data_IF_726125174782
#
_entry.id   IF_726125174782
#
_cell.length_a   1.000
_cell.length_b   1.000
_cell.length_c   1.000
_cell.angle_alpha   90.00
_cell.angle_beta   90.00
_cell.angle_gamma   90.00
#
_symmetry.space_group_name_H-M   'P 1'
#
loop_
_entity.id
_entity.type
_entity.pdbx_description
1 polymer ?
#
# COMPACT_ATOMS: atom_id res chain seq x y z
N UNK A 1 27.67 -16.01 8.74
CA UNK A 1 26.41 -14.60 10.07
C UNK A 1 25.45 -15.78 9.66
N UNK A 2 25.21 -15.91 10.73
CA UNK A 2 23.60 -16.64 10.87
C UNK A 2 22.62 -14.72 10.66
N UNK A 3 22.55 -14.06 10.69
CA UNK A 3 21.71 -13.16 10.56
C UNK A 3 20.53 -12.81 9.55
N UNK A 4 19.48 -12.62 10.11
CA UNK A 4 18.31 -12.75 9.05
C UNK A 4 18.48 -11.43 8.26
N UNK A 5 17.52 -11.57 7.16
CA UNK A 5 17.76 -10.67 6.51
C UNK A 5 16.21 -10.65 5.62
N UNK A 6 15.21 -9.99 6.32
CA UNK A 6 14.17 -9.82 5.60
C UNK A 6 13.62 -8.87 4.42
N UNK A 7 13.07 -8.73 3.31
CA UNK A 7 13.09 -8.49 2.26
C UNK A 7 11.92 -8.34 1.68
N UNK A 8 11.32 -7.11 0.86
CA UNK A 8 9.94 -6.85 0.23
C UNK A 8 9.67 -8.07 -1.04
N UNK A 9 8.94 -8.54 -1.06
CA UNK A 9 8.10 -8.44 -2.84
C UNK A 9 6.68 -8.69 -2.53
N UNK A 10 6.62 -8.19 -4.10
CA UNK A 10 5.09 -8.02 -4.09
C UNK A 10 4.07 -9.17 -4.13
N UNK A 11 3.00 -9.21 -3.44
CA UNK A 11 1.79 -10.15 -3.32
C UNK A 11 0.95 -10.28 -4.94
N UNK A 12 0.62 -11.53 -4.80
CA UNK A 12 0.51 -11.76 -6.53
C UNK A 12 -0.50 -10.94 -7.14
N UNK A 13 -0.30 -10.09 -7.83
CA UNK A 13 -1.56 -9.61 -9.07
C UNK A 13 -2.91 -10.63 -9.42
N UNK A 14 -3.96 -9.62 -9.00
CA UNK A 14 -4.94 -10.04 -9.30
C UNK A 14 -5.79 -10.01 -10.47
N UNK A 15 -4.58 -8.77 -11.34
CA UNK A 15 -5.33 -7.98 -13.02
C UNK A 15 -4.54 -8.30 -13.53
N UNK A 16 -3.35 -8.94 -13.51
CA UNK A 16 -2.24 -9.03 -14.56
C UNK A 16 -2.11 -10.85 -14.45
N UNK A 17 -1.89 -11.19 -15.36
CA UNK A 17 -0.86 -12.67 -15.35
C UNK A 17 0.76 -12.31 -15.49
N UNK A 18 0.87 -11.70 -14.18
CA UNK A 18 2.57 -11.85 -13.90
C UNK A 18 3.45 -12.25 -13.00
N UNK A 19 4.42 -13.06 -12.85
CA UNK A 19 4.66 -13.95 -12.06
C UNK A 19 5.80 -13.18 -11.55
N UNK A 20 5.72 -13.13 -10.08
CA UNK A 20 6.39 -12.13 -9.51
C UNK A 20 7.62 -13.17 -8.61
N UNK A 21 7.33 -14.53 -8.34
CA UNK A 21 8.79 -15.47 -8.17
C UNK A 21 9.98 -14.95 -8.56
N UNK A 22 10.38 -14.34 -10.14
CA UNK A 22 11.50 -13.77 -10.67
C UNK A 22 12.38 -12.55 -9.54
N UNK A 23 11.59 -11.78 -9.09
CA UNK A 23 11.91 -11.15 -8.10
C UNK A 23 12.20 -11.72 -6.68
N UNK A 24 11.88 -12.43 -6.41
CA UNK A 24 11.99 -13.05 -5.03
C UNK A 24 13.41 -13.95 -5.32
N UNK A 25 13.56 -15.02 -6.01
CA UNK A 25 14.40 -15.80 -6.67
C UNK A 25 16.19 -14.71 -6.72
N UNK A 26 15.71 -13.61 -7.44
CA UNK A 26 17.17 -12.64 -7.11
C UNK A 26 17.36 -11.99 -6.57
N UNK A 27 16.29 -11.64 -5.57
CA UNK A 27 16.54 -10.69 -4.56
C UNK A 27 17.61 -11.94 -3.37
N UNK A 28 16.53 -12.75 -3.04
CA UNK A 28 17.44 -14.47 -2.82
C UNK A 28 18.86 -14.35 -3.05
N UNK A 29 19.19 -14.47 -3.65
CA UNK A 29 20.34 -14.83 -4.24
C UNK A 29 21.27 -14.15 -4.19
N UNK A 30 21.10 -12.93 -3.62
CA UNK A 30 22.21 -11.49 -3.70
C UNK A 30 22.07 -11.72 -2.28
N UNK A 31 20.99 -11.96 -1.44
CA UNK A 31 21.47 -11.29 -0.01
C UNK A 31 22.06 -12.44 0.74
N UNK A 32 21.62 -13.88 -0.35
CA UNK A 32 22.24 -15.25 0.55
C UNK A 32 23.88 -15.24 0.57
N UNK A 33 24.29 -14.44 -1.03
CA UNK A 33 25.64 -14.05 -1.69
C UNK A 33 26.23 -13.10 -0.57
N UNK A 34 25.60 -12.22 0.53
CA UNK A 34 25.99 -11.59 1.47
C UNK A 34 26.61 -12.52 2.29
N UNK A 35 26.19 -13.86 2.80
CA UNK A 35 26.04 -14.09 4.05
C UNK A 35 24.86 -14.41 4.84
N UNK A 36 23.91 -13.70 4.32
CA UNK A 36 22.42 -13.69 5.32
C UNK A 36 21.60 -14.74 5.14
N UNK A 37 20.94 -14.92 6.16
CA UNK A 37 19.45 -15.74 5.74
C UNK A 37 18.37 -15.31 5.03
N UNK A 38 18.04 -15.26 4.09
CA UNK A 38 17.42 -14.44 3.34
C UNK A 38 15.43 -14.98 3.42
N UNK A 39 14.66 -14.09 4.26
CA UNK A 39 13.25 -14.39 4.34
C UNK A 39 12.67 -13.33 3.06
N UNK A 40 11.99 -13.47 2.36
CA UNK A 40 10.82 -12.32 1.98
C UNK A 40 9.20 -12.65 2.58
N UNK A 41 9.00 -10.95 2.42
CA UNK A 41 7.64 -10.66 3.18
C UNK A 41 6.46 -10.20 1.99
N UNK A 42 5.33 -10.04 2.36
CA UNK A 42 4.88 -9.34 1.14
C UNK A 42 4.44 -7.72 1.82
N UNK A 43 4.89 -6.92 0.29
CA UNK A 43 5.30 -5.54 0.66
C UNK A 43 3.78 -4.67 1.62
N UNK A 44 2.83 -5.63 1.80
CA UNK A 44 1.27 -5.44 2.26
C UNK A 44 1.49 -5.38 3.98
N UNK A 45 1.95 -6.80 3.99
CA UNK A 45 2.57 -7.64 5.64
C UNK A 45 3.52 -6.50 6.08
N UNK A 46 4.20 -6.49 5.65
CA UNK A 46 5.29 -5.72 6.17
C UNK A 46 4.66 -4.25 6.70
N UNK A 47 3.86 -3.48 6.07
CA UNK A 47 3.41 -2.33 6.13
C UNK A 47 2.44 -2.81 7.29
N UNK A 48 1.98 -3.83 7.31
CA UNK A 48 1.36 -3.97 8.75
C UNK A 48 1.74 -4.57 10.01
N UNK A 49 3.26 -4.76 10.00
CA UNK A 49 3.96 -5.22 10.92
C UNK A 49 4.43 -3.61 11.70
N UNK A 50 4.28 -2.72 11.27
CA UNK A 50 4.91 -1.45 11.32
C UNK A 50 3.36 -0.36 11.49
N UNK A 51 2.22 -0.83 11.27
CA UNK A 51 1.14 0.18 11.22
C UNK A 51 0.35 -0.32 12.40
N UNK A 52 0.13 -1.70 12.32
CA UNK A 52 -1.25 -2.49 13.09
C UNK A 52 -0.44 -3.05 14.51
N UNK A 53 0.28 -2.39 15.00
CA UNK A 53 0.98 -3.22 15.98
C UNK A 53 -0.11 -2.85 17.37
N UNK A 54 -0.48 -1.50 17.71
CA UNK A 54 -1.35 -1.40 18.65
C UNK A 54 -2.73 -1.78 18.34
N UNK A 55 -2.81 -2.80 17.27
CA UNK A 55 -4.09 -3.19 16.78
C UNK A 55 -3.86 -4.62 16.85
N UNK A 56 -3.15 -5.29 17.99
CA UNK A 56 -2.49 -6.70 17.75
C UNK A 56 -2.40 -6.91 16.35
N UNK A 57 -1.62 -6.62 15.83
CA UNK A 57 -1.13 -6.69 14.23
C UNK A 57 -3.21 -7.17 13.29
N UNK A 58 -3.87 -6.77 13.49
CA UNK A 58 -5.25 -7.06 13.21
C UNK A 58 -5.65 -5.88 12.72
N UNK A 59 -6.28 -5.76 10.93
CA UNK A 59 -6.26 -4.22 9.92
C UNK A 59 -6.06 -4.75 8.64
N UNK A 60 -6.35 -3.84 8.13
CA UNK A 60 -6.17 -3.73 6.47
C UNK A 60 -4.90 -3.17 6.20
N UNK A 61 -3.82 -3.57 5.37
CA UNK A 61 -2.87 -2.76 5.09
C UNK A 61 -2.61 -2.80 3.88
N UNK A 62 -2.15 -1.24 3.45
CA UNK A 62 -2.56 -0.82 1.79
C UNK A 62 -1.04 -0.03 1.20
N UNK A 63 -0.33 -0.73 0.59
CA UNK A 63 0.89 0.04 -0.03
C UNK A 63 0.74 0.16 -1.57
N UNK A 64 0.69 1.39 -1.62
CA UNK A 64 0.35 2.32 -2.52
C UNK A 64 1.94 2.52 -3.37
N UNK A 65 2.56 1.89 -4.26
CA UNK A 65 3.63 2.36 -5.16
C UNK A 65 3.69 2.97 -5.93
N UNK A 66 4.55 3.37 -6.66
CA UNK A 66 4.22 3.77 -8.53
C UNK A 66 4.18 2.73 -8.99
N UNK A 67 3.80 1.45 -9.39
CA UNK A 67 3.89 0.38 -10.29
C UNK A 67 2.74 -0.44 -9.95
N UNK A 68 2.58 -0.71 -8.54
CA UNK A 68 1.76 -1.48 -7.96
C UNK A 68 0.62 -0.53 -6.48
N UNK A 69 -0.26 -1.44 -6.10
CA UNK A 69 -0.79 -1.14 -4.96
C UNK A 69 -0.72 -2.95 -4.35
N UNK A 70 -0.72 -2.99 -3.35
CA UNK A 70 -0.42 -4.15 -2.44
C UNK A 70 -1.47 -3.93 -1.18
N UNK A 71 -2.05 -4.93 -1.03
CA UNK A 71 -2.88 -5.37 -0.11
C UNK A 71 -3.04 -6.13 0.91
N UNK A 72 -2.85 -6.13 2.30
CA UNK A 72 -3.05 -7.53 3.27
C UNK A 72 -4.28 -7.55 4.11
N UNK A 73 -5.12 -8.18 4.66
CA UNK A 73 -6.08 -8.34 5.43
C UNK A 73 -5.16 -9.45 6.82
N UNK A 74 -5.15 -8.49 7.48
CA UNK A 74 -4.37 -8.99 8.80
C UNK A 74 -5.22 -9.43 10.01
N UNK A 75 -5.25 -11.08 10.72
CA UNK A 75 -5.86 -11.19 11.92
C UNK A 75 -4.85 -11.59 13.20
N UNK A 76 -4.56 -11.14 14.51
CA UNK A 76 -3.68 -11.64 15.21
C UNK A 76 -2.36 -11.93 14.70
N UNK A 77 -1.74 -11.07 13.58
CA UNK A 77 -0.53 -11.30 13.77
C UNK A 77 -0.43 -12.01 12.21
N UNK A 78 -1.14 -12.42 11.59
CA UNK A 78 -1.50 -13.90 10.68
C UNK A 78 -1.99 -13.12 9.34
N UNK A 79 -1.58 -13.31 8.12
CA UNK A 79 -2.24 -12.58 7.03
C UNK A 79 -3.17 -13.76 6.23
N UNK A 80 -4.54 -13.09 6.54
CA UNK A 80 -5.57 -13.47 6.31
C UNK A 80 -6.06 -13.78 4.77
N UNK A 81 -5.56 -12.58 4.20
CA UNK A 81 -5.69 -12.49 2.21
C UNK A 81 -4.59 -11.64 2.13
N UNK A 82 -4.07 -11.61 0.79
CA UNK A 82 -2.73 -10.68 0.38
C UNK A 82 -3.09 -10.92 -1.26
N UNK A 83 -3.11 -9.85 -1.46
CA UNK A 83 -3.31 -9.64 -3.52
C UNK A 83 -2.53 -8.38 -3.76
N UNK A 84 -2.25 -7.83 -5.14
CA UNK A 84 -2.12 -6.73 -5.35
C UNK A 84 -3.13 -6.50 -6.12
N UNK A 85 -2.34 -4.92 -7.17
CA UNK A 85 -3.21 -4.56 -8.51
C UNK A 85 -2.11 -3.99 -9.11
N UNK A 86 -2.41 -4.22 -10.77
CA UNK A 86 -1.20 -3.61 -11.20
C UNK A 86 -1.04 -1.95 -11.66
N UNK A 87 -1.86 -1.51 -10.80
CA UNK A 87 -1.81 0.16 -10.90
C UNK A 87 -1.48 0.98 -9.79
N UNK A 88 -0.92 1.25 -9.79
CA UNK A 88 -0.33 2.70 -8.65
C UNK A 88 0.22 4.42 -9.16
N UNK A 89 0.73 5.07 -8.72
CA UNK A 89 0.92 6.13 -9.40
C UNK A 89 1.48 6.66 -10.75
N UNK A 90 2.23 5.14 -11.12
CA UNK A 90 2.31 5.49 -12.57
C UNK A 90 1.67 5.26 -14.02
N UNK A 91 0.22 4.54 -13.18
CA UNK A 91 -1.35 4.58 -13.97
C UNK A 91 -1.80 5.71 -13.73
N UNK A 92 -2.07 6.43 -12.72
CA UNK A 92 -2.60 8.00 -12.69
C UNK A 92 -1.76 8.86 -13.98
N UNK A 93 -0.28 8.74 -13.94
CA UNK A 93 0.57 9.97 -14.48
C UNK A 93 -0.29 9.47 -15.85
N UNK A 94 -0.18 8.29 -16.34
CA UNK A 94 -0.20 7.63 -17.87
C UNK A 94 -1.59 8.45 -18.68
N UNK A 95 -2.65 7.98 -17.49
CA UNK A 95 -3.90 8.31 -17.73
C UNK A 95 -4.33 9.45 -17.91
N UNK A 96 -3.70 10.34 -16.86
CA UNK A 96 -3.82 12.05 -17.07
C UNK A 96 -2.87 12.39 -17.95
N UNK A 97 -2.08 11.94 -18.69
CA UNK A 97 -1.15 12.45 -19.76
C UNK A 97 -1.89 12.28 -20.88
N UNK A 98 -2.49 10.72 -20.87
CA UNK A 98 -3.34 11.25 -22.33
C UNK A 98 -4.45 11.43 -22.39
N UNK A 99 -5.35 11.87 -21.53
CA UNK A 99 -6.67 12.75 -21.63
C UNK A 99 -6.36 14.23 -21.73
N UNK A 100 -5.01 14.79 -21.27
CA UNK A 100 -4.80 16.11 -21.04
C UNK A 100 -4.03 16.59 -22.17
N UNK A 101 -2.99 15.46 -22.79
CA UNK A 101 -2.38 16.33 -24.06
C UNK A 101 -0.99 16.16 -23.56
N UNK A 102 -0.54 16.09 -22.01
CA UNK A 102 0.10 17.12 -21.50
C UNK A 102 1.26 15.53 -21.33
N UNK A 103 2.55 15.98 -20.97
CA UNK A 103 3.84 14.64 -21.07
C UNK A 103 3.11 14.08 -19.47
N UNK A 104 3.79 12.72 -19.39
CA UNK A 104 4.18 12.26 -18.28
C UNK A 104 4.79 12.20 -17.13
N UNK A 105 6.24 13.12 -17.37
CA UNK A 105 6.97 13.81 -16.82
C UNK A 105 6.36 14.96 -16.02
N UNK A 106 5.31 15.57 -16.71
CA UNK A 106 4.87 16.99 -16.20
C UNK A 106 3.83 16.72 -15.70
N UNK A 107 2.92 15.86 -15.83
CA UNK A 107 1.77 15.28 -14.55
C UNK A 107 2.60 14.84 -13.50
N UNK A 108 3.59 14.18 -13.43
CA UNK A 108 4.64 13.04 -12.61
C UNK A 108 4.82 14.93 -11.54
N UNK A 109 5.51 15.51 -12.28
CA UNK A 109 5.81 16.65 -11.44
C UNK A 109 5.15 17.61 -10.88
N UNK A 110 3.95 17.99 -11.36
CA UNK A 110 2.86 18.72 -10.63
C UNK A 110 1.99 17.54 -9.53
N UNK A 111 1.97 16.54 -10.11
CA UNK A 111 1.52 15.84 -8.64
C UNK A 111 2.65 15.59 -7.53
N UNK A 112 3.79 15.48 -8.02
CA UNK A 112 4.76 15.48 -6.70
C UNK A 112 5.09 17.01 -5.73
N UNK A 113 4.31 17.70 -6.15
CA UNK A 113 4.23 19.40 -5.77
C UNK A 113 3.42 19.42 -4.84
N UNK A 114 3.63 19.63 -3.64
CA UNK A 114 3.16 19.37 -2.56
C UNK A 114 2.40 21.14 -2.92
N UNK A 115 3.05 22.25 -3.34
CA UNK A 115 2.21 23.64 -3.43
C UNK A 115 1.54 23.64 -4.38
N UNK A 116 1.57 23.05 -5.43
CA UNK A 116 0.60 22.74 -6.48
C UNK A 116 -0.58 22.25 -6.50
N UNK A 117 -0.83 21.24 -5.43
CA UNK A 117 -1.72 19.71 -5.51
C UNK A 117 -2.43 19.53 -4.14
N UNK A 118 -3.93 19.90 -3.80
CA UNK A 118 -4.67 20.06 -2.62
C UNK A 118 -6.07 19.01 -3.00
N UNK A 119 -5.81 17.67 -3.06
CA UNK A 119 -7.36 16.93 -3.08
C UNK A 119 -8.41 17.08 -2.72
N UNK A 120 -8.45 17.27 -1.33
CA UNK A 120 -9.48 17.52 -0.68
C UNK A 120 -10.44 18.66 -1.24
N UNK A 121 -9.68 19.50 -1.83
CA UNK A 121 -10.24 21.35 -2.32
C UNK A 121 -11.47 20.69 -3.06
N UNK A 122 -11.30 19.82 -4.02
CA UNK A 122 -12.12 19.89 -4.83
C UNK A 122 -11.57 20.42 -6.57
N UNK A 123 -12.66 20.42 -7.37
CA UNK A 123 -12.22 21.36 -8.50
C UNK A 123 -12.63 22.71 -8.34
N UNK A 124 -12.50 23.62 -7.53
CA UNK A 124 -12.83 25.20 -7.62
C UNK A 124 -11.83 26.36 -7.99
N UNK A 125 -12.22 26.85 -9.05
CA UNK A 125 -11.20 27.43 -9.88
C UNK A 125 -10.03 28.15 -9.03
N UNK A 126 -10.58 28.63 -7.76
CA UNK A 126 -9.49 29.20 -6.76
C UNK A 126 -8.92 28.81 -5.95
N UNK A 127 -8.34 27.22 -6.28
CA UNK A 127 -7.52 26.53 -5.13
C UNK A 127 -6.06 26.71 -5.64
N UNK A 128 -5.88 27.15 -7.44
CA UNK A 128 -4.83 26.72 -7.61
C UNK A 128 -3.87 28.00 -7.63
N UNK A 129 -4.25 29.06 -6.80
CA UNK A 129 -3.78 30.39 -7.01
C UNK A 129 -4.14 31.18 -8.68
N UNK A 130 -3.83 32.59 -7.89
CA UNK A 130 -3.72 33.43 -9.42
C UNK A 130 -2.49 33.16 -10.14
N UNK A 131 -3.14 32.74 -11.27
CA UNK A 131 -1.77 32.98 -12.74
C UNK A 131 -1.49 31.57 -13.08
N UNK A 132 -2.25 30.54 -12.39
CA UNK A 132 -2.30 29.10 -12.53
C UNK A 132 -3.33 28.85 -13.83
N UNK A 133 -2.35 28.56 -15.02
CA UNK A 133 -3.54 28.18 -16.26
C UNK A 133 -4.12 27.35 -17.16
N UNK A 134 -5.02 27.07 -17.73
CA UNK A 134 -5.70 26.33 -17.51
C UNK A 134 -5.98 25.08 -18.03
N UNK A 135 -4.60 24.76 -18.38
CA UNK A 135 -4.08 23.36 -18.86
C UNK A 135 -3.49 23.43 -17.55
N UNK A 136 -2.68 23.74 -16.63
CA UNK A 136 -2.56 23.12 -15.17
C UNK A 136 -3.99 22.47 -14.66
N UNK A 137 -4.98 23.80 -14.48
CA UNK A 137 -6.60 23.40 -13.78
C UNK A 137 -6.68 21.63 -14.22
N UNK A 138 -6.77 21.70 -15.65
CA UNK A 138 -7.11 20.32 -16.41
C UNK A 138 -6.15 18.92 -15.87
N UNK A 139 -5.18 19.19 -15.68
CA UNK A 139 -3.73 18.35 -15.42
C UNK A 139 -4.29 17.92 -13.48
N UNK A 140 -4.56 18.97 -13.19
CA UNK A 140 -4.99 18.93 -11.41
C UNK A 140 -6.53 18.14 -11.29
N UNK A 141 -7.34 18.38 -12.18
CA UNK A 141 -8.62 18.12 -12.10
C UNK A 141 -8.26 16.38 -12.61
N UNK A 142 -7.91 16.03 -13.77
CA UNK A 142 -7.84 15.17 -14.01
C UNK A 142 -6.78 13.94 -12.92
N UNK A 143 -5.66 14.68 -12.10
CA UNK A 143 -5.04 13.88 -11.35
C UNK A 143 -6.22 13.45 -10.36
N UNK A 144 -7.22 14.19 -9.81
CA UNK A 144 -8.09 13.86 -8.62
C UNK A 144 -9.47 13.19 -8.79
N UNK A 145 -9.06 13.02 -9.89
CA UNK A 145 -10.08 12.23 -10.65
C UNK A 145 -10.12 10.60 -10.89
N UNK A 146 -8.53 10.46 -11.14
CA UNK A 146 -7.76 9.37 -11.19
C UNK A 146 -7.14 8.65 -10.38
N UNK A 147 -7.12 9.80 -8.93
CA UNK A 147 -6.64 8.85 -7.97
C UNK A 147 -8.21 8.29 -6.71
N UNK A 148 -9.72 9.45 -7.62
CA UNK A 148 -10.70 8.66 -7.23
C UNK A 148 -11.25 6.79 -7.57
N UNK A 149 -10.58 6.75 -8.84
CA UNK A 149 -11.14 5.89 -10.07
C UNK A 149 -10.12 5.16 -9.11
N UNK A 150 -8.99 4.83 -9.24
CA UNK A 150 -7.44 3.94 -8.51
C UNK A 150 -8.48 3.84 -7.30
N UNK A 151 -8.60 4.76 -5.80
CA UNK A 151 -8.89 4.08 -4.70
C UNK A 151 -10.07 3.09 -4.76
N UNK A 152 -11.38 3.75 -5.85
CA UNK A 152 -12.59 2.95 -6.05
C UNK A 152 -12.27 1.36 -6.50
N UNK A 153 -11.39 1.45 -7.45
CA UNK A 153 -10.97 0.41 -7.51
C UNK A 153 -10.18 -0.88 -6.57
N UNK A 154 -9.41 -0.46 -5.83
CA UNK A 154 -8.76 -1.01 -5.00
C UNK A 154 -9.98 -1.74 -4.25
N UNK A 155 -10.88 -0.48 -3.41
CA UNK A 155 -11.80 -0.98 -2.30
C UNK A 155 -12.72 -2.23 -3.16
N UNK A 156 -13.06 -1.94 -4.39
CA UNK A 156 -14.05 -2.92 -4.97
C UNK A 156 -13.64 -4.39 -5.21
N UNK A 157 -12.18 -4.51 -5.60
CA UNK A 157 -11.13 -5.51 -5.71
C UNK A 157 -11.39 -6.35 -4.62
N UNK A 158 -10.98 -5.29 -3.10
CA UNK A 158 -10.74 -6.00 -1.62
C UNK A 158 -11.96 -6.55 -1.18
N UNK A 159 -13.23 -5.82 -1.12
CA UNK A 159 -14.48 -6.64 -1.41
C UNK A 159 -14.70 -7.93 -2.04
N UNK A 160 -14.21 -7.72 -3.53
CA UNK A 160 -14.46 -9.13 -3.91
C UNK A 160 -13.74 -10.03 -3.82
N UNK A 161 -12.33 -9.76 -3.44
CA UNK A 161 -11.45 -11.05 -3.19
C UNK A 161 -11.94 -11.37 -1.39
N UNK A 162 -12.08 -10.22 -0.91
CA UNK A 162 -13.27 -11.22 0.40
C UNK A 162 -14.38 -11.68 0.39
N UNK A 163 -15.43 -11.43 -0.16
CA UNK A 163 -16.22 -12.65 -1.03
C UNK A 163 -15.97 -13.44 -1.42
N UNK A 164 -14.55 -13.88 -2.02
CA UNK A 164 -14.71 -14.95 -2.97
C UNK A 164 -13.22 -16.20 -1.68
N UNK A 165 -12.89 -15.60 -0.58
CA UNK A 165 -12.03 -16.29 0.27
C UNK A 165 -13.31 -17.34 1.14
N UNK A 166 -12.58 -18.56 0.88
CA UNK A 166 -13.50 -19.64 1.55
C UNK A 166 -13.33 -19.35 3.11
N UNK A 167 -12.05 -18.85 3.50
CA UNK A 167 -12.25 -18.98 5.31
C UNK A 167 -11.50 -17.30 5.41
N UNK A 168 -12.71 -16.40 5.74
CA UNK A 168 -12.18 -15.22 6.26
C UNK A 168 -12.23 -15.51 8.11
N UNK A 169 -11.20 -14.68 8.58
CA UNK A 169 -11.43 -14.54 9.76
C UNK A 169 -12.97 -13.93 10.33
N UNK A 170 -13.66 -13.90 11.74
CA UNK A 170 -14.51 -13.04 12.10
C UNK A 170 -13.97 -11.56 12.95
N UNK A 171 -14.08 -11.01 12.40
CA UNK A 171 -13.71 -9.38 13.17
C UNK A 171 -15.19 -9.36 13.94
N UNK A 172 -14.28 -9.43 15.98
CA UNK A 172 -15.45 -9.35 16.56
C UNK A 172 -15.21 -7.62 16.92
N UNK A 173 -14.52 -6.83 16.39
CA UNK A 173 -14.10 -5.36 16.22
C UNK A 173 -14.12 -4.60 15.28
N UNK A 174 -14.17 -3.23 15.40
CA UNK A 174 -14.05 -2.46 14.12
C UNK A 174 -12.31 -2.19 13.88
N UNK A 175 -11.59 -2.30 12.92
CA UNK A 175 -10.60 -2.56 12.18
C UNK A 175 -9.82 -1.22 11.46
N UNK A 176 -8.67 -1.10 11.86
CA UNK A 176 -8.12 0.58 11.00
C UNK A 176 -7.93 0.00 9.64
N UNK A 177 -8.00 0.37 8.46
CA UNK A 177 -7.03 0.48 7.46
C UNK A 177 -6.13 1.53 7.18
N UNK A 178 -4.91 0.88 7.40
CA UNK A 178 -3.37 1.85 7.54
C UNK A 178 -3.65 2.35 5.83
N UNK A 179 -2.41 2.82 5.26
CA UNK A 179 -2.46 2.90 3.77
C UNK A 179 -0.97 3.49 4.24
N UNK A 180 0.34 3.04 3.19
CA UNK A 180 1.64 3.65 3.45
C UNK A 180 1.99 3.69 1.82
N UNK A 181 3.57 4.16 1.32
CA UNK A 181 3.97 4.03 -0.01
C UNK A 181 3.80 5.68 -0.61
N UNK A 182 4.52 5.70 -1.57
CA UNK A 182 4.74 7.58 -2.16
C UNK A 182 3.28 8.14 -2.87
N UNK A 183 2.34 7.00 -3.30
CA UNK A 183 1.23 7.46 -3.75
C UNK A 183 0.58 7.82 -3.08
N UNK A 184 0.35 7.53 -1.59
CA UNK A 184 -0.54 8.43 -1.12
C UNK A 184 -0.17 9.65 -0.02
N UNK A 185 0.76 10.21 -0.24
CA UNK A 185 1.25 11.06 0.02
C UNK A 185 1.15 12.43 -0.23
N UNK A 186 0.71 12.69 -1.40
CA UNK A 186 -0.46 13.63 -1.98
C UNK A 186 -1.54 14.39 -1.44
N UNK A 187 -1.34 15.30 -0.81
CA UNK A 187 -2.29 16.18 0.08
C UNK A 187 -3.49 16.05 -0.28
N UNK A 188 -4.73 16.00 0.58
CA UNK A 188 -5.74 15.46 0.62
C UNK A 188 -6.24 14.11 0.38
N UNK A 189 -5.40 13.37 0.32
CA UNK A 189 -5.46 11.89 -0.30
C UNK A 189 -6.77 11.05 0.38
N UNK A 190 -6.65 11.44 1.83
CA UNK A 190 -7.40 10.62 2.42
C UNK A 190 -8.88 11.18 2.73
N UNK A 191 -9.11 12.59 2.04
CA UNK A 191 -9.89 13.26 2.07
C UNK A 191 -10.86 12.62 0.55
N UNK A 192 -10.14 11.97 -0.28
CA UNK A 192 -10.66 11.29 -1.25
C UNK A 192 -10.83 10.55 -1.14
N UNK A 193 -9.69 9.43 -0.01
CA UNK A 193 -10.46 7.83 0.05
C UNK A 193 -11.35 7.71 0.95
N UNK A 194 -12.01 8.58 1.65
CA UNK A 194 -13.14 8.21 2.37
C UNK A 194 -14.48 9.01 1.79
N UNK A 195 -14.05 9.80 0.48
CA UNK A 195 -14.91 9.96 -0.58
C UNK A 195 -15.41 8.65 -1.15
N UNK A 196 -14.49 7.85 -1.68
CA UNK A 196 -14.84 6.87 -2.35
C UNK A 196 -15.38 5.24 -1.08
N UNK A 197 -14.81 5.25 0.18
CA UNK A 197 -15.13 4.20 1.30
C UNK A 197 -16.78 4.56 1.34
N UNK A 198 -17.32 3.19 1.27
CA UNK A 198 -18.58 2.76 1.30
C UNK A 198 -18.78 1.86 2.62
N UNK A 199 -18.88 2.71 4.26
CA UNK A 199 -18.96 1.31 5.17
C UNK A 199 -20.37 0.32 5.14
N UNK A 200 -21.12 0.72 4.25
CA UNK A 200 -22.03 -0.03 4.39
C UNK A 200 -21.74 -1.42 2.99
N UNK A 201 -21.24 -0.88 2.63
CA UNK A 201 -20.78 -1.84 1.27
C UNK A 201 -19.90 -2.98 1.68
N UNK A 202 -18.39 -2.34 3.26
CA UNK A 202 -17.76 -2.87 3.22
C UNK A 202 -17.87 -4.05 4.18
N UNK A 203 -17.27 -5.45 3.75
CA UNK A 203 -17.65 -6.66 4.50
C UNK A 203 -16.99 -6.65 6.08
N UNK A 204 -15.98 -5.70 6.40
CA UNK A 204 -15.99 -5.35 8.02
C UNK A 204 -16.07 -4.05 8.00
N UNK A 205 -16.72 -3.75 9.68
CA UNK A 205 -16.68 -2.88 10.15
C UNK A 205 -15.26 -1.92 10.09
N UNK A 206 -15.49 -0.72 9.94
CA UNK A 206 -13.54 0.07 9.73
C UNK A 206 -13.66 1.03 10.73
N UNK A 207 -12.91 1.36 11.58
CA UNK A 207 -12.56 2.47 12.74
C UNK A 207 -12.05 3.44 12.24
N UNK A 208 -11.41 3.36 11.67
CA UNK A 208 -10.46 4.48 11.03
C UNK A 208 -9.86 4.25 10.11
N UNK A 209 -9.38 5.25 8.93
CA UNK A 209 -8.61 5.04 7.88
C UNK A 209 -7.23 6.23 8.01
N UNK A 210 -6.03 6.16 8.17
CA UNK A 210 -5.06 6.41 8.28
C UNK A 210 -3.48 6.19 7.40
N UNK A 211 -2.77 7.16 6.92
CA UNK A 211 -1.35 7.36 5.92
C UNK A 211 -0.68 6.91 7.59
N UNK A 212 -0.04 5.65 7.69
CA UNK A 212 1.15 5.06 8.71
C UNK A 212 2.47 6.29 8.62
N UNK A 213 2.85 6.81 9.66
CA UNK A 213 3.83 8.04 9.89
C UNK A 213 5.01 7.04 8.96
N UNK A 214 5.89 8.26 8.60
CA UNK A 214 6.91 8.55 7.66
C UNK A 214 7.00 7.05 6.85
N UNK A 215 6.05 7.05 6.00
CA UNK A 215 5.30 6.16 4.87
C UNK A 215 6.78 5.82 3.80
N UNK A 216 7.59 6.62 3.88
CA UNK A 216 8.78 6.19 2.83
C UNK A 216 9.70 5.18 3.79
N UNK A 217 9.59 4.40 4.80
CA UNK A 217 10.70 3.92 5.36
C UNK A 217 9.76 3.07 6.30
N UNK A 218 8.33 2.92 6.23
CA UNK A 218 7.60 1.79 7.13
C UNK A 218 7.84 0.45 6.97
N UNK A 219 7.72 0.23 5.45
CA UNK A 219 8.25 -1.18 4.86
C UNK A 219 9.36 -1.71 5.29
N UNK A 220 10.59 -1.36 5.18
CA UNK A 220 11.37 -1.48 5.90
C UNK A 220 11.57 -1.87 7.16
N UNK A 221 10.81 -0.94 8.07
CA UNK A 221 11.21 -0.68 9.87
C UNK A 221 10.00 -2.40 9.66
N UNK A 222 9.02 -2.66 9.38
CA UNK A 222 8.15 -3.66 9.07
C UNK A 222 8.95 -5.23 9.11
N UNK A 223 9.94 -4.91 7.50
CA UNK A 223 10.80 -6.02 7.25
C UNK A 223 11.92 -5.91 8.32
N UNK A 224 12.28 -5.30 9.54
CA UNK A 224 13.22 -5.23 10.41
C UNK A 224 12.34 -5.46 11.77
N UNK A 225 11.31 -5.51 11.65
CA UNK A 225 10.35 -6.12 12.73
C UNK A 225 9.90 -7.72 12.34
N UNK A 226 9.73 -7.70 11.14
CA UNK A 226 9.85 -8.98 11.41
C UNK A 226 10.99 -9.98 11.04
N UNK A 227 12.16 -9.76 11.46
CA UNK A 227 13.16 -10.34 11.10
C UNK A 227 13.38 -10.71 12.75
N UNK A 228 13.10 -9.54 14.04
CA UNK A 228 13.64 -9.95 15.27
C UNK A 228 12.62 -10.77 15.88
N UNK A 229 10.93 -10.48 14.91
CA UNK A 229 10.14 -11.90 15.39
C UNK A 229 10.75 -13.03 14.85
N UNK A 230 10.92 -13.45 13.77
CA UNK A 230 11.44 -14.56 13.35
C UNK A 230 13.03 -14.85 14.21
N UNK A 231 14.19 -14.16 14.91
CA UNK A 231 15.28 -14.30 15.51
C UNK A 231 14.50 -14.87 16.82
N UNK A 232 13.61 -13.79 17.38
CA UNK A 232 13.06 -14.02 19.32
C UNK A 232 12.77 -15.56 19.20
N UNK A 233 11.90 -16.18 17.71
CA UNK A 233 11.49 -17.15 17.86
C UNK A 233 12.21 -18.58 17.23
N UNK A 234 13.87 -18.70 16.59
CA UNK A 234 14.49 -19.48 16.40
C UNK A 234 15.06 -19.27 17.88
N UNK A 235 15.29 -18.41 18.63
CA UNK A 235 15.60 -18.58 19.89
C UNK A 235 15.04 -19.28 21.12
N UNK A 236 14.08 -19.06 21.04
CA UNK A 236 12.61 -19.81 22.07
C UNK A 236 12.76 -21.58 21.58
N UNK A 237 13.14 -21.78 20.67
CA UNK A 237 12.83 -22.90 20.01
C UNK A 237 13.50 -23.70 20.41
N UNK A 238 15.42 -23.15 20.23
CA UNK A 238 16.53 -23.56 21.00
C UNK A 238 16.31 -23.91 22.21
N UNK A 239 16.21 -22.80 23.23
CA UNK A 239 15.90 -23.52 24.44
C UNK A 239 15.23 -24.86 24.73
N UNK A 240 14.15 -24.67 24.30
CA UNK A 240 13.03 -25.58 24.24
C UNK A 240 13.46 -26.76 23.93
N UNK A 241 14.96 -27.01 22.92
CA UNK A 241 15.47 -28.42 22.79
C UNK A 241 16.57 -29.12 23.85
N UNK A 242 16.72 -28.04 24.54
CA UNK A 242 17.75 -27.80 25.64
C UNK A 242 17.26 -28.62 26.74
N UNK A 243 16.23 -28.40 26.96
CA UNK A 243 15.34 -28.64 28.10
C UNK A 243 15.09 -30.01 28.41
#
# INVERSE_FOLDING_TARGET
KDEICTYCVPSAPIDQDRRVDYHEDVLKQIIEGYGYKARPIEEAVALAYEGLVDNNLTGIAISMGAGMCNIAVMYAGMSALTFSVTRGGDWIDENVANDTGVSKAKVQNIKESAQLIDLSKGVQDDIYGEGTGEEQKNVLHAIRSYYGVLINYLLTNLQHQFEGADKMPNFPDDVPIIIGGGTCLIKGFIDVFNEQFDQEKFPIPVKEIKIVEDSHTAISRGCLSEALLIEEEEDESEETKEK
#
